data_IF_248532750405
#
_entry.id   IF_248532750405
#
_cell.length_a   1.000
_cell.length_b   1.000
_cell.length_c   1.000
_cell.angle_alpha   90.00
_cell.angle_beta   90.00
_cell.angle_gamma   90.00
#
_symmetry.space_group_name_H-M   'P 1'
#
loop_
_entity.id
_entity.type
_entity.pdbx_description
1 polymer ?
#
# COMPACT_ATOMS: atom_id res chain seq x y z
N UNK A 1 8.41 -16.95 -21.41
CA UNK A 1 7.22 -16.11 -21.97
C UNK A 1 6.51 -15.59 -20.87
N UNK A 2 6.90 -14.44 -20.44
CA UNK A 2 6.02 -13.34 -19.38
C UNK A 2 4.79 -12.72 -20.21
N UNK A 3 3.65 -13.39 -19.81
CA UNK A 3 2.40 -12.84 -19.86
C UNK A 3 2.03 -11.17 -19.08
N UNK A 4 2.49 -10.42 -20.14
CA UNK A 4 1.93 -9.02 -19.40
C UNK A 4 0.75 -8.37 -19.88
N UNK A 5 0.00 -9.39 -21.06
CA UNK A 5 -0.75 -8.75 -22.04
C UNK A 5 -2.31 -9.30 -21.28
N UNK A 6 -3.14 -8.60 -20.76
CA UNK A 6 -4.49 -8.38 -20.80
C UNK A 6 -5.17 -7.48 -19.83
N UNK A 7 -4.60 -5.84 -19.78
CA UNK A 7 -6.06 -5.40 -18.96
C UNK A 7 -6.99 -5.63 -19.42
N UNK A 8 -8.17 -6.50 -19.28
CA UNK A 8 -9.22 -6.18 -19.34
C UNK A 8 -10.18 -4.82 -18.42
N UNK A 9 -10.46 -3.91 -18.98
CA UNK A 9 -11.14 -2.57 -18.03
C UNK A 9 -12.60 -3.10 -17.98
N UNK A 10 -12.96 -4.14 -17.68
CA UNK A 10 -13.90 -4.83 -16.78
C UNK A 10 -13.99 -3.98 -15.31
N UNK A 11 -15.26 -3.28 -15.32
CA UNK A 11 -15.32 -2.72 -14.12
C UNK A 11 -14.73 -3.61 -12.69
N UNK A 12 -13.61 -3.55 -12.42
CA UNK A 12 -13.04 -4.65 -11.17
C UNK A 12 -13.58 -4.56 -9.75
N UNK A 13 -14.93 -4.26 -10.18
CA UNK A 13 -16.03 -4.62 -8.39
C UNK A 13 -16.08 -6.10 -7.95
N UNK A 14 -15.43 -6.27 -7.35
CA UNK A 14 -15.20 -7.79 -6.07
C UNK A 14 -14.47 -9.11 -6.56
N UNK A 15 -13.50 -8.25 -6.70
CA UNK A 15 -12.10 -9.60 -6.27
C UNK A 15 -11.15 -8.76 -5.33
N UNK A 16 -11.36 -8.14 -4.59
CA UNK A 16 -11.05 -7.52 -3.11
C UNK A 16 -10.71 -8.33 -2.72
N UNK A 17 -9.20 -8.32 -2.03
CA UNK A 17 -8.67 -8.77 -0.91
C UNK A 17 -8.52 -7.59 -0.18
N UNK A 18 -9.78 -7.09 1.17
CA UNK A 18 -9.76 -5.82 1.60
C UNK A 18 -9.07 -5.45 2.36
N UNK A 19 -7.84 -6.32 2.95
CA UNK A 19 -6.72 -5.71 3.62
C UNK A 19 -5.77 -5.15 3.20
N UNK A 20 -6.02 -5.25 1.96
CA UNK A 20 -4.65 -4.65 1.21
C UNK A 20 -5.23 -2.91 0.23
N UNK A 21 -6.57 -2.95 -0.09
CA UNK A 21 -7.30 -2.26 -0.52
C UNK A 21 -7.50 -0.68 0.22
N UNK A 22 -6.92 0.32 -0.61
CA UNK A 22 -6.92 2.00 -0.14
C UNK A 22 -8.75 1.83 0.61
N UNK A 23 -8.33 2.58 1.46
CA UNK A 23 -9.93 3.23 1.97
C UNK A 23 -10.49 3.95 0.59
N UNK A 24 -10.12 4.29 -0.18
CA UNK A 24 -10.82 5.23 -1.47
C UNK A 24 -11.04 4.77 -2.68
N UNK A 25 -10.76 3.24 -2.10
CA UNK A 25 -10.86 2.28 -3.53
C UNK A 25 -12.71 2.07 -4.30
N UNK A 26 -13.52 2.15 -2.87
CA UNK A 26 -15.16 2.11 -3.28
C UNK A 26 -15.35 2.88 -4.06
N UNK A 27 -14.60 4.29 -4.57
CA UNK A 27 -15.21 6.04 -4.92
C UNK A 27 -14.30 6.05 -6.16
N UNK A 28 -14.97 5.59 -7.48
CA UNK A 28 -13.93 5.41 -8.77
C UNK A 28 -13.64 7.01 -9.15
N UNK A 29 -14.44 7.97 -8.94
CA UNK A 29 -13.79 9.27 -8.47
C UNK A 29 -12.49 9.51 -8.20
N UNK A 30 -12.41 8.52 -7.14
CA UNK A 30 -10.75 9.00 -6.02
C UNK A 30 -10.17 7.66 -6.33
N UNK A 31 -10.22 7.79 -7.65
CA UNK A 31 -8.82 6.17 -8.14
C UNK A 31 -7.60 7.08 -8.47
N UNK A 32 -6.68 6.96 -7.99
CA UNK A 32 -5.36 7.11 -7.99
C UNK A 32 -4.08 6.89 -8.21
N UNK A 33 -2.93 6.76 -8.21
CA UNK A 33 -1.64 5.92 -8.20
C UNK A 33 -1.39 5.89 -6.51
N UNK A 34 -1.89 6.70 -5.83
CA UNK A 34 -1.82 6.95 -4.21
C UNK A 34 -3.01 5.73 -3.85
N UNK A 35 -3.62 4.87 -4.52
CA UNK A 35 -4.20 3.65 -4.36
C UNK A 35 -3.17 2.44 -4.01
N UNK A 36 -2.33 2.43 -5.13
CA UNK A 36 -1.17 1.64 -5.24
C UNK A 36 -0.03 1.57 -4.13
N UNK A 37 0.27 3.09 -3.91
CA UNK A 37 1.18 3.62 -2.39
C UNK A 37 0.72 3.15 -1.37
N UNK A 38 -0.56 2.95 -1.02
CA UNK A 38 -0.99 2.20 0.26
C UNK A 38 -1.02 0.59 -0.35
N UNK A 39 -1.25 0.30 -1.27
CA UNK A 39 -1.57 -1.07 -1.37
C UNK A 39 0.41 -1.69 -0.77
N UNK A 40 0.87 -1.13 -1.58
CA UNK A 40 2.49 -1.64 -1.04
C UNK A 40 2.96 -1.11 -0.18
N UNK A 41 2.05 -0.10 1.09
CA UNK A 41 2.50 0.04 2.40
C UNK A 41 1.91 -1.04 3.10
N UNK A 42 0.76 -1.70 2.97
CA UNK A 42 0.52 -2.57 3.75
C UNK A 42 0.98 -4.00 3.01
N UNK A 43 2.01 -4.06 2.07
CA UNK A 43 2.49 -5.38 2.06
C UNK A 43 4.26 -5.11 2.54
N UNK A 44 4.64 -3.80 2.62
CA UNK A 44 5.61 -3.57 3.46
C UNK A 44 5.91 -4.33 4.79
N UNK A 45 4.12 -3.69 5.28
CA UNK A 45 3.90 -4.16 6.72
C UNK A 45 4.39 -5.93 6.72
N UNK A 46 3.73 -6.54 5.85
CA UNK A 46 3.58 -8.02 5.67
C UNK A 46 5.21 -8.70 5.72
N UNK A 47 5.35 -8.08 5.09
CA UNK A 47 7.06 -8.80 4.82
C UNK A 47 8.30 -7.74 5.94
N UNK A 48 7.95 -7.12 6.74
CA UNK A 48 8.43 -6.10 7.80
C UNK A 48 8.06 -7.23 8.97
N UNK A 49 7.15 -7.70 9.42
CA UNK A 49 6.60 -8.43 10.14
C UNK A 49 6.53 -10.18 9.99
N UNK A 50 6.77 -10.91 8.74
CA UNK A 50 6.34 -12.28 8.19
C UNK A 50 4.93 -12.73 9.08
N UNK A 51 4.14 -11.98 8.86
CA UNK A 51 2.38 -11.94 9.29
C UNK A 51 1.56 -11.55 8.31
N UNK A 52 0.34 -12.23 7.74
CA UNK A 52 -0.57 -11.60 7.03
C UNK A 52 -1.46 -10.52 7.82
N UNK A 53 -1.45 -9.35 6.85
CA UNK A 53 -2.02 -7.90 7.43
C UNK A 53 -3.20 -7.88 8.06
N UNK A 54 -3.59 -7.61 8.99
CA UNK A 54 -5.02 -7.24 9.55
C UNK A 54 -5.29 -6.11 9.43
N UNK A 55 -6.31 -5.21 9.52
CA UNK A 55 -7.03 -4.36 9.37
C UNK A 55 -7.31 -3.94 10.78
N UNK A 56 -7.40 -4.97 12.05
CA UNK A 56 -7.69 -4.22 13.32
C UNK A 56 -6.46 -4.59 14.43
N UNK A 57 -5.47 -4.97 13.61
CA UNK A 57 -4.23 -5.44 14.21
C UNK A 57 -2.59 -4.38 13.66
N UNK A 58 -2.89 -3.44 12.64
CA UNK A 58 -2.64 -2.55 11.71
C UNK A 58 -1.46 -1.76 12.57
N UNK A 59 -2.19 -1.32 14.19
CA UNK A 59 -0.97 -0.44 14.48
C UNK A 59 -0.33 -1.19 15.00
N UNK A 60 -0.69 -2.68 15.71
CA UNK A 60 0.19 -3.17 16.08
C UNK A 60 2.21 -3.81 15.41
N UNK A 61 1.35 -4.32 14.30
CA UNK A 61 1.94 -4.58 12.91
C UNK A 61 3.31 -3.25 12.76
N UNK A 62 2.46 -2.54 12.91
CA UNK A 62 3.66 -0.92 12.21
C UNK A 62 4.42 -0.68 13.43
N UNK A 63 3.58 -0.99 15.10
CA UNK A 63 4.90 -0.79 15.87
C UNK A 63 5.96 -1.95 16.03
N UNK A 64 5.13 -2.82 15.39
CA UNK A 64 6.51 -4.06 14.91
C UNK A 64 7.27 -4.17 14.49
N UNK A 65 7.33 -3.52 13.76
CA UNK A 65 8.68 -2.60 12.59
C UNK A 65 9.76 -2.77 13.20
N UNK A 66 10.61 -2.86 13.04
CA UNK A 66 12.17 -3.03 13.42
C UNK A 66 12.96 -2.01 13.57
N UNK A 67 12.63 -1.53 11.56
CA UNK A 67 13.56 -0.86 11.16
C UNK A 67 12.95 0.93 11.02
N UNK A 68 13.40 2.05 11.83
CA UNK A 68 12.35 3.05 12.03
C UNK A 68 12.25 3.77 10.68
N UNK A 69 12.89 3.60 9.51
CA UNK A 69 12.96 4.53 8.39
C UNK A 69 11.44 3.78 7.87
N UNK A 70 11.49 2.38 7.42
CA UNK A 70 10.68 1.59 6.97
C UNK A 70 9.31 2.02 7.69
N UNK A 71 9.41 1.75 8.99
CA UNK A 71 8.33 2.25 9.66
C UNK A 71 7.28 3.65 9.88
N UNK A 72 8.54 4.74 9.28
CA UNK A 72 8.09 6.51 9.24
C UNK A 72 7.52 5.92 7.76
N UNK A 73 8.31 5.47 6.57
CA UNK A 73 7.49 5.37 5.15
C UNK A 73 6.17 4.94 5.42
N UNK A 74 6.45 3.40 5.81
CA UNK A 74 4.73 2.46 6.04
C UNK A 74 3.49 3.72 6.32
N UNK A 75 3.92 4.42 7.31
CA UNK A 75 2.84 5.06 7.62
C UNK A 75 2.53 6.07 7.08
N UNK A 76 3.40 6.87 5.77
CA UNK A 76 2.77 8.33 4.88
C UNK A 76 2.48 7.54 4.58
N UNK A 77 2.98 5.97 3.55
CA UNK A 77 1.99 5.19 2.70
C UNK A 77 0.35 5.10 3.16
N UNK A 78 0.17 5.19 4.31
CA UNK A 78 -1.07 4.49 4.46
C UNK A 78 -1.77 6.18 5.15
N UNK A 79 -1.58 6.77 5.16
CA UNK A 79 -2.47 8.41 5.36
C UNK A 79 -3.48 8.16 4.70
N UNK A 80 -4.70 8.52 5.41
CA UNK A 80 -6.08 8.64 4.98
C UNK A 80 -6.53 9.53 3.97
N UNK A 81 -5.85 11.09 3.98
CA UNK A 81 -6.19 11.38 2.94
C UNK A 81 -5.21 11.11 1.99
N UNK A 82 -5.71 10.47 0.69
CA UNK A 82 -4.59 9.87 -0.21
C UNK A 82 -3.84 11.34 -1.45
N UNK A 83 -3.71 12.18 -1.11
CA UNK A 83 -3.58 13.19 -1.64
C UNK A 83 -1.63 13.27 -0.56
N UNK A 84 -1.78 13.39 0.35
CA UNK A 84 -0.60 13.36 1.49
C UNK A 84 0.44 11.99 1.77
N UNK A 85 -0.17 11.01 0.73
CA UNK A 85 0.80 10.02 0.23
C UNK A 85 1.85 10.43 -0.86
N UNK A 86 3.04 9.56 -0.21
CA UNK A 86 4.13 10.08 -1.06
C UNK A 86 3.91 8.97 -2.52
N UNK A 87 4.81 9.84 -3.11
CA UNK A 87 4.40 9.15 -4.71
C UNK A 87 5.62 7.57 -4.83
N UNK A 88 5.07 6.83 -5.71
CA UNK A 88 6.43 6.00 -5.69
C UNK A 88 7.80 6.16 -6.53
N UNK A 89 7.69 7.47 -6.77
CA UNK A 89 9.12 7.80 -7.42
C UNK A 89 9.84 8.36 -5.56
N UNK A 90 9.07 9.05 -4.79
CA UNK A 90 9.61 9.30 -3.28
C UNK A 90 10.02 8.28 -2.83
N UNK A 91 9.14 7.01 -2.67
CA UNK A 91 9.09 5.88 -2.22
C UNK A 91 10.72 5.72 -2.44
N UNK A 92 10.66 5.36 -4.14
CA UNK A 92 12.15 4.84 -4.69
C UNK A 92 13.43 5.33 -4.23
N UNK A 93 13.41 6.54 -4.07
CA UNK A 93 14.30 7.69 -3.49
C UNK A 93 14.85 7.45 -1.71
N UNK A 94 13.56 7.17 -1.52
CA UNK A 94 13.93 7.07 0.01
C UNK A 94 14.44 5.63 0.46
N UNK A 95 14.20 4.24 -0.50
CA UNK A 95 14.78 3.08 -0.43
C UNK A 95 16.02 3.18 -1.00
N UNK A 96 16.57 3.81 -1.78
CA UNK A 96 17.83 3.78 -2.40
C UNK A 96 18.50 4.35 -1.56
N UNK A 97 18.28 5.41 -0.82
CA UNK A 97 19.36 6.02 -0.09
C UNK A 97 19.98 5.46 1.66
N UNK A 98 19.36 4.18 1.82
CA UNK A 98 19.64 3.85 2.80
C UNK A 98 20.52 2.28 2.74
#
# INVERSE_FOLDING_TARGET
QSNYGTVSLQPLTSTRNPVYSAPEAGNPREHSPAMDVFSYGVLLIEMAVCQFPDVGKRVAQIKAIKRPTLKNLVKRCLIENYKDRPTMSDIIIEMKEK
#
